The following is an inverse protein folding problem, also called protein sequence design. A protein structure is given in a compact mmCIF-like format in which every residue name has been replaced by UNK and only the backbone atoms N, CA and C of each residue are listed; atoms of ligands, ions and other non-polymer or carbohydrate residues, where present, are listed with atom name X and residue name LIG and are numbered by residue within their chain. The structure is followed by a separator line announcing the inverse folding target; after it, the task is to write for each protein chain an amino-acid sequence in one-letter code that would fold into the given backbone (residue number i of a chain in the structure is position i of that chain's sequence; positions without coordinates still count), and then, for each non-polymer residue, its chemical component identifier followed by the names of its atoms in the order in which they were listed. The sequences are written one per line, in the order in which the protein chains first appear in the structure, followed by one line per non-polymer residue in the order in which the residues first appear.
data_IF_657187035481
#
_entry.id   IF_657187035481
#
_cell.length_a   1.000
_cell.length_b   1.000
_cell.length_c   1.000
_cell.angle_alpha   90.00
_cell.angle_beta   90.00
_cell.angle_gamma   90.00
#
_symmetry.space_group_name_H-M   'P 1'
#
loop_
_entity.id
_entity.type
_entity.pdbx_description
1 polymer ?
#
# COMPACT_ATOMS: atom_id res chain seq x y z
N UNK A 1 17.43 3.86 14.19
CA UNK A 1 15.91 3.88 15.13
C UNK A 1 14.96 3.11 14.81
N UNK A 2 14.91 1.76 15.01
CA UNK A 2 13.15 1.36 14.29
C UNK A 2 12.44 0.54 15.10
N UNK A 3 13.02 1.49 16.91
CA UNK A 3 12.54 0.93 18.07
C UNK A 3 11.17 0.56 18.08
N UNK A 4 10.29 1.07 17.08
CA UNK A 4 8.87 1.32 17.44
C UNK A 4 7.60 0.60 16.28
N UNK A 5 8.87 -0.02 15.21
CA UNK A 5 8.23 -1.20 13.84
C UNK A 5 7.57 -2.14 14.58
N UNK A 6 6.58 -2.89 14.25
CA UNK A 6 6.16 -3.93 14.80
C UNK A 6 6.75 -4.86 12.88
N UNK A 7 7.48 -5.80 13.77
CA UNK A 7 7.80 -7.42 12.29
C UNK A 7 6.78 -7.96 12.26
N UNK A 8 6.98 -8.00 10.57
CA UNK A 8 5.29 -8.68 10.32
C UNK A 8 5.65 -10.29 9.28
N UNK A 9 6.15 -10.85 9.84
CA UNK A 9 6.57 -12.43 9.49
C UNK A 9 6.15 -13.12 8.05
N UNK A 10 4.84 -12.62 7.95
CA UNK A 10 3.77 -13.84 7.30
C UNK A 10 3.49 -12.63 5.71
N UNK A 11 3.34 -13.57 4.60
CA UNK A 11 2.89 -12.48 3.31
C UNK A 11 1.49 -12.11 3.52
N UNK A 12 0.70 -13.63 4.69
CA UNK A 12 -1.13 -13.18 5.16
C UNK A 12 -0.75 -11.74 5.71
N UNK A 13 -0.26 -12.05 6.86
CA UNK A 13 -0.30 -10.99 7.73
C UNK A 13 0.45 -9.14 7.16
N UNK A 14 1.21 -9.38 6.12
CA UNK A 14 1.92 -8.39 5.59
C UNK A 14 0.48 -7.57 4.09
N UNK A 15 -0.35 -8.61 4.01
CA UNK A 15 -1.67 -8.37 2.79
C UNK A 15 -2.71 -7.78 3.59
N UNK A 16 -3.07 -8.43 4.62
CA UNK A 16 -3.59 -7.88 5.76
C UNK A 16 -3.49 -6.40 6.46
N UNK A 17 -1.87 -5.97 6.71
CA UNK A 17 -1.39 -4.76 7.53
C UNK A 17 -1.80 -3.78 5.79
N UNK A 18 -1.63 -4.18 4.56
CA UNK A 18 -2.00 -3.23 3.36
C UNK A 18 -3.25 -3.13 3.12
N UNK A 19 -3.90 -4.26 2.86
CA UNK A 19 -5.47 -4.01 3.37
C UNK A 19 -6.10 -2.86 4.13
N UNK A 20 -5.33 -3.15 5.63
CA UNK A 20 -6.28 -1.81 6.07
C UNK A 20 -5.97 -0.36 6.02
N UNK A 21 -4.59 -0.13 5.43
CA UNK A 21 -3.99 0.77 5.31
C UNK A 21 -4.55 1.43 3.49
N UNK A 22 -4.50 0.34 2.80
CA UNK A 22 -4.84 1.11 1.84
C UNK A 22 -6.09 1.14 1.19
N UNK A 23 -7.15 0.06 1.49
CA UNK A 23 -8.32 -0.49 0.54
C UNK A 23 -9.50 0.22 2.09
N UNK A 24 -8.91 0.13 3.31
CA UNK A 24 -10.52 0.77 4.03
C UNK A 24 -11.01 2.44 2.91
N UNK A 25 -12.09 2.42 2.92
CA UNK A 25 -12.88 3.63 2.50
C UNK A 25 -12.34 4.74 2.82
N UNK A 26 -12.06 5.29 4.36
CA UNK A 26 -11.46 6.04 4.59
C UNK A 26 -10.47 6.25 4.26
N UNK A 27 -9.25 5.50 3.09
CA UNK A 27 -7.96 6.15 3.59
C UNK A 27 -8.04 6.34 1.97
N UNK A 28 -8.83 5.97 1.02
CA UNK A 28 -8.53 6.57 0.11
C UNK A 28 -8.02 5.79 -1.28
N UNK A 29 -7.84 4.89 -0.98
CA UNK A 29 -6.52 4.28 -1.96
C UNK A 29 -5.25 5.13 -2.36
N UNK A 30 -4.93 5.40 -1.64
CA UNK A 30 -3.59 5.83 -1.53
C UNK A 30 -2.24 5.36 -2.60
N UNK A 31 -1.65 6.33 -3.22
CA UNK A 31 -0.29 5.89 -4.19
C UNK A 31 0.65 5.10 -3.48
N UNK A 32 1.63 4.50 -4.29
CA UNK A 32 2.60 4.23 -3.53
C UNK A 32 3.13 4.98 -2.41
N UNK A 33 3.20 5.82 -2.25
CA UNK A 33 4.86 6.77 -1.75
C UNK A 33 3.56 6.91 -0.17
N UNK A 34 2.64 7.07 -0.27
CA UNK A 34 1.63 7.48 0.93
C UNK A 34 1.05 5.93 1.75
N UNK A 35 1.39 5.38 0.86
CA UNK A 35 1.01 3.95 1.59
C UNK A 35 2.34 3.58 2.33
N UNK A 36 3.37 3.58 1.47
CA UNK A 36 4.88 3.30 2.28
C UNK A 36 4.40 4.33 3.55
N UNK A 37 4.35 5.15 3.47
CA UNK A 37 4.58 6.17 4.43
C UNK A 37 3.59 5.46 6.04
N UNK A 38 2.77 5.59 5.40
CA UNK A 38 1.57 4.88 6.33
C UNK A 38 1.85 3.74 7.27
N UNK A 39 2.59 2.41 6.50
CA UNK A 39 2.95 1.24 6.79
C UNK A 39 4.05 1.60 7.69
N UNK A 40 5.59 2.53 7.56
CA UNK A 40 6.69 2.32 7.93
C UNK A 40 6.15 3.11 9.67
N UNK A 41 4.96 3.81 9.45
CA UNK A 41 4.87 4.22 11.12
C UNK A 41 4.67 3.47 11.79
N UNK A 42 4.46 1.93 11.95
CA UNK A 42 3.87 1.37 12.61
C UNK A 42 4.51 -0.38 12.70
N UNK A 43 5.01 -0.62 11.23
CA UNK A 43 5.08 -1.82 10.89
C UNK A 43 7.02 -2.07 9.75
N UNK A 44 7.67 -2.84 9.64
CA UNK A 44 8.43 -3.25 9.04
C UNK A 44 8.68 -5.18 8.55
N UNK A 45 8.98 -4.80 7.48
CA UNK A 45 9.55 -6.09 6.86
C UNK A 45 10.45 -5.71 5.68
N UNK A 46 11.50 -6.74 5.28
CA UNK A 46 12.53 -6.91 4.27
C UNK A 46 12.49 -6.35 2.90
N UNK A 47 10.95 -6.78 2.71
CA UNK A 47 10.70 -6.70 1.26
C UNK A 47 9.65 -5.95 1.20
N UNK A 48 9.26 -4.47 2.09
CA UNK A 48 7.83 -3.92 2.36
C UNK A 48 8.06 -2.71 0.84
N UNK A 49 9.26 -2.41 0.66
CA UNK A 49 9.01 -1.36 -0.50
C UNK A 49 8.61 -2.37 -1.46
N UNK A 50 9.56 -3.24 -2.03
CA UNK A 50 8.71 -3.73 -3.01
C UNK A 50 7.36 -4.26 -2.98
N UNK A 51 6.87 -4.90 -1.89
CA UNK A 51 5.84 -5.58 -1.54
C UNK A 51 4.53 -4.32 -2.04
N UNK A 52 4.83 -3.40 -1.28
CA UNK A 52 3.78 -2.27 -1.19
C UNK A 52 3.71 -1.70 -2.58
N UNK A 53 4.67 -1.60 -3.57
CA UNK A 53 4.34 -1.57 -5.04
C UNK A 53 3.68 -2.36 -5.52
N UNK A 54 4.38 -3.82 -5.59
CA UNK A 54 3.42 -4.64 -6.00
C UNK A 54 2.03 -4.73 -6.12
N UNK A 55 1.50 -4.12 -4.30
CA UNK A 55 0.40 -4.55 -4.22
C UNK A 55 -0.26 -3.39 -4.83
N UNK A 56 -0.37 -2.10 -4.71
CA UNK A 56 -0.56 -1.15 -4.89
C UNK A 56 -0.80 -0.75 -6.28
N UNK A 57 0.00 -1.42 -7.41
CA UNK A 57 -0.07 -1.67 -8.85
C UNK A 57 -0.87 -2.51 -9.29
N UNK A 58 -1.45 -3.59 -8.74
CA UNK A 58 -2.27 -4.75 -8.69
C UNK A 58 -3.47 -4.00 -8.25
N UNK A 59 -3.65 -2.97 -7.99
CA UNK A 59 -5.31 -2.30 -7.29
C UNK A 59 -5.94 -2.46 -8.27
N UNK A 60 -7.09 -2.69 -8.49
CA UNK A 60 -8.31 -2.73 -9.50
C UNK A 60 -8.67 -1.26 -9.36
N UNK A 61 -8.79 -1.08 -8.14
CA UNK A 61 -9.87 0.40 -7.76
C UNK A 61 -8.45 1.43 -8.46
N UNK A 62 -7.24 1.44 -8.07
CA UNK A 62 -6.40 2.67 -8.36
C UNK A 62 -5.85 2.64 -9.93
N UNK A 63 -6.48 1.41 -10.49
CA UNK A 63 -6.02 1.02 -11.71
C UNK A 63 -6.81 1.96 -12.65
N UNK A 64 -8.16 1.81 -12.50
CA UNK A 64 -9.27 2.65 -12.98
C UNK A 64 -9.38 4.01 -12.82
N UNK A 65 -9.13 4.62 -11.65
CA UNK A 65 -8.95 5.53 -11.51
C UNK A 65 -7.88 6.46 -12.71
N UNK A 66 -7.24 5.86 -12.70
CA UNK A 66 -6.01 6.15 -13.46
C UNK A 66 -6.02 6.43 -14.71
N UNK A 67 -6.76 5.42 -15.18
CA UNK A 67 -7.23 5.26 -17.08
C UNK A 67 -8.00 6.30 -17.36
N UNK A 68 -8.36 7.46 -16.70
CA UNK A 68 -9.86 8.52 -16.74
C UNK A 68 -8.74 9.81 -17.46
N UNK A 69 -8.03 9.67 -17.96
CA UNK A 69 -7.13 10.94 -18.98
C UNK A 69 -6.95 10.57 -20.30
N UNK A 70 -7.99 9.61 -20.99
CA UNK A 70 -7.79 9.72 -22.64
C UNK A 70 -8.12 11.68 -22.46
N UNK A 71 -7.20 12.11 -23.48
CA UNK A 71 -8.13 13.05 -24.13
C UNK A 71 -9.12 12.92 -24.84
N UNK A 72 -10.30 13.96 -25.04
CA UNK A 72 -11.01 13.53 -25.54
C UNK A 72 -10.72 13.24 -27.17
N UNK A 73 -11.00 12.43 -28.04
CA UNK A 73 -10.76 12.50 -29.63
C UNK A 73 -11.80 13.64 -30.64
#
# INVERSE_FOLDING_TARGET
FHDACLFVPTTKLRKLVFHWLHVIPTAGHPGIPKTLELIQQYFWWPTLTKDVKQMVTNCEVCARTKTSHSKPK
#
